data_IF_079374846694
#
_entry.id   IF_079374846694
#
_cell.length_a   1.000
_cell.length_b   1.000
_cell.length_c   1.000
_cell.angle_alpha   90.00
_cell.angle_beta   90.00
_cell.angle_gamma   90.00
#
_symmetry.space_group_name_H-M   'P 1'
#
loop_
_entity.id
_entity.type
_entity.pdbx_description
1 polymer ?
#
# COMPACT_ATOMS: atom_id res chain seq x y z
N UNK A 1 -2.80 -12.79 -4.39
CA UNK A 1 -3.79 -12.26 -3.58
C UNK A 1 -4.68 -10.90 -4.66
N UNK A 2 -5.49 -10.26 -4.65
CA UNK A 2 -6.52 -9.88 -5.43
C UNK A 2 -6.76 -8.79 -4.72
N UNK A 3 -7.11 -7.38 -5.30
CA UNK A 3 -7.60 -6.19 -4.76
C UNK A 3 -9.05 -6.39 -4.47
N UNK A 4 -9.28 -5.78 -3.21
CA UNK A 4 -10.75 -5.99 -2.75
C UNK A 4 -11.15 -4.60 -3.04
N UNK A 5 -12.46 -4.69 -3.63
CA UNK A 5 -13.35 -3.26 -4.02
C UNK A 5 -13.56 -2.17 -3.12
N UNK A 6 -13.40 -2.72 -2.14
CA UNK A 6 -13.30 -0.80 -1.04
C UNK A 6 -11.83 -0.44 -1.26
N UNK A 7 -10.99 -1.04 -1.65
CA UNK A 7 -9.22 -0.82 -1.93
C UNK A 7 -9.66 0.52 -2.65
N UNK A 8 -9.03 1.97 -1.93
CA UNK A 8 -8.78 3.04 -3.59
C UNK A 8 -7.52 3.54 -3.40
N UNK A 9 -6.91 3.96 -4.36
CA UNK A 9 -5.87 4.44 -4.81
C UNK A 9 -6.40 5.69 -5.88
N UNK A 10 -5.08 6.02 -6.28
CA UNK A 10 -5.22 7.59 -7.25
C UNK A 10 -3.89 7.74 -6.74
N UNK A 11 -4.05 9.85 -7.53
CA UNK A 11 -3.03 10.97 -7.55
C UNK A 11 -4.10 11.73 -6.97
N UNK A 12 -2.84 12.01 -6.10
CA UNK A 12 -3.13 13.79 -5.55
C UNK A 12 -3.04 15.06 -6.02
N UNK A 13 -4.41 15.81 -5.88
CA UNK A 13 -4.74 16.87 -6.54
C UNK A 13 -3.59 18.44 -5.77
N UNK A 14 -2.60 18.15 -5.02
CA UNK A 14 -2.71 18.89 -4.15
C UNK A 14 -1.04 19.00 -3.29
N UNK A 15 -0.85 17.55 -3.55
CA UNK A 15 1.03 17.17 -2.91
C UNK A 15 1.21 16.74 -4.02
N UNK A 16 2.37 17.52 -4.94
CA UNK A 16 3.52 16.94 -5.67
C UNK A 16 4.07 15.67 -5.66
N UNK A 17 4.13 14.85 -6.38
CA UNK A 17 5.31 13.63 -6.04
C UNK A 17 6.23 13.50 -5.73
N UNK A 18 6.60 12.99 -4.67
CA UNK A 18 8.12 12.62 -3.69
C UNK A 18 8.69 11.82 -4.21
N UNK A 19 9.98 12.00 -4.81
CA UNK A 19 11.14 11.94 -5.57
C UNK A 19 11.27 10.68 -5.01
N UNK A 20 11.04 9.64 -3.96
CA UNK A 20 11.47 8.56 -3.49
C UNK A 20 9.84 7.69 -4.39
N UNK A 21 9.43 8.04 -5.10
CA UNK A 21 8.23 7.79 -5.17
C UNK A 21 8.40 7.49 -7.08
N UNK A 22 9.29 8.00 -7.79
CA UNK A 22 9.15 8.59 -9.21
C UNK A 22 9.33 6.87 -10.19
N UNK A 23 10.04 6.03 -9.44
CA UNK A 23 10.46 5.05 -10.60
C UNK A 23 8.80 4.29 -10.41
N UNK A 24 8.49 4.07 -9.44
CA UNK A 24 7.03 3.03 -8.97
C UNK A 24 6.34 3.80 -10.20
N UNK A 25 5.75 5.31 -9.74
CA UNK A 25 4.60 5.89 -10.80
C UNK A 25 4.94 6.01 -12.25
N UNK A 26 6.15 5.88 -12.56
CA UNK A 26 6.73 6.08 -14.28
C UNK A 26 6.34 4.37 -14.54
N UNK A 27 6.77 3.55 -13.97
CA UNK A 27 6.11 2.24 -14.15
C UNK A 27 4.76 1.98 -14.01
N UNK A 28 4.27 2.52 -13.67
CA UNK A 28 2.55 2.05 -13.74
C UNK A 28 1.73 3.07 -14.85
N UNK A 29 2.78 4.41 -14.93
CA UNK A 29 2.29 5.35 -15.56
C UNK A 29 2.76 4.68 -17.38
N UNK A 30 3.85 4.00 -17.24
CA UNK A 30 4.22 3.10 -18.46
C UNK A 30 3.09 2.15 -19.11
N UNK A 31 2.38 1.99 -18.51
CA UNK A 31 1.37 0.73 -18.72
C UNK A 31 0.47 0.85 -19.73
N UNK A 32 0.05 0.10 -20.71
CA UNK A 32 -0.52 0.25 -21.78
C UNK A 32 -2.04 0.42 -21.46
N UNK A 33 -2.99 -0.08 -20.31
CA UNK A 33 -4.00 0.14 -20.25
C UNK A 33 -4.22 1.07 -18.75
N UNK A 34 -4.47 2.15 -18.71
CA UNK A 34 -4.84 3.23 -18.08
C UNK A 34 -6.20 3.78 -18.41
N UNK A 35 -6.43 4.19 -17.00
CA UNK A 35 -7.80 5.48 -17.24
C UNK A 35 -7.17 6.55 -18.18
N UNK A 36 -8.55 7.35 -18.74
CA UNK A 36 -7.94 8.55 -19.65
C UNK A 36 -7.24 9.44 -18.40
N UNK A 37 -6.13 10.31 -19.12
CA UNK A 37 -5.44 10.97 -18.46
C UNK A 37 -6.15 12.48 -17.69
N UNK A 38 -7.68 12.58 -18.43
CA UNK A 38 -8.01 13.62 -17.73
C UNK A 38 -8.59 13.43 -15.92
N UNK A 39 -8.90 12.05 -16.13
CA UNK A 39 -9.11 11.55 -14.63
C UNK A 39 -8.24 11.14 -13.28
N UNK A 40 -7.01 11.47 -14.06
CA UNK A 40 -6.22 11.67 -12.74
C UNK A 40 -5.13 12.53 -12.86
N UNK A 41 -4.24 13.05 -11.74
CA UNK A 41 -3.43 14.16 -11.40
C UNK A 41 -1.77 12.89 -11.83
N UNK A 42 -1.13 13.12 -12.75
CA UNK A 42 0.04 12.58 -13.31
C UNK A 42 0.94 12.74 -12.76
N UNK A 43 1.04 13.90 -12.08
CA UNK A 43 2.24 14.71 -11.68
C UNK A 43 1.98 14.92 -9.52
N UNK A 44 0.94 14.44 -9.62
CA UNK A 44 0.33 14.39 -8.45
C UNK A 44 1.44 12.79 -7.09
N UNK A 45 1.25 13.14 -5.91
CA UNK A 45 1.47 12.00 -4.76
C UNK A 45 0.21 10.58 -5.25
N UNK A 46 1.26 9.63 -5.49
CA UNK A 46 0.31 8.52 -6.25
C UNK A 46 -0.53 7.37 -4.43
N UNK A 47 -1.08 6.93 -4.52
CA UNK A 47 -1.67 6.37 -3.52
C UNK A 47 -2.58 4.90 -3.78
N UNK A 48 -2.13 3.93 -2.60
CA UNK A 48 -1.52 3.75 -1.76
C UNK A 48 -0.40 3.11 -1.54
N UNK A 49 0.97 3.39 -0.97
CA UNK A 49 2.28 2.99 -0.72
C UNK A 49 2.06 1.37 -0.65
N UNK A 50 1.75 0.77 -0.20
CA UNK A 50 1.23 -0.53 0.46
C UNK A 50 -0.02 -0.94 0.41
N UNK A 51 -0.55 -2.17 0.15
CA UNK A 51 -1.82 -2.73 0.38
C UNK A 51 -1.51 -4.17 1.45
N UNK A 52 -2.21 -4.55 2.15
CA UNK A 52 -2.12 -5.97 3.06
C UNK A 52 -3.67 -6.23 2.70
N UNK A 53 -3.58 -8.01 3.78
CA UNK A 53 -5.01 -8.24 3.66
C UNK A 53 -5.56 -6.83 4.55
N UNK A 54 -7.05 -7.10 4.03
CA UNK A 54 -8.19 -5.79 4.73
C UNK A 54 -9.22 -7.33 4.52
N UNK A 55 -9.56 -8.09 4.65
CA UNK A 55 -10.47 -9.06 4.90
C UNK A 55 -10.07 -10.53 5.30
N UNK A 56 -11.57 -10.94 6.08
CA UNK A 56 -11.25 -12.27 6.64
C UNK A 56 -10.72 -11.82 8.50
N UNK A 57 -10.54 -10.59 8.81
CA UNK A 57 -10.53 -10.78 10.56
C UNK A 57 -11.72 -10.76 11.06
N UNK A 58 -11.24 -11.46 12.26
CA UNK A 58 -12.10 -11.39 13.34
C UNK A 58 -12.21 -10.82 14.69
N UNK A 59 -12.83 -9.84 15.46
CA UNK A 59 -12.45 -9.05 16.47
C UNK A 59 -13.30 -10.09 17.50
N UNK A 60 -12.83 -9.41 18.81
CA UNK A 60 -14.09 -9.60 19.88
C UNK A 60 -13.98 -8.48 20.54
N UNK A 61 -15.35 -8.03 20.28
CA UNK A 61 -16.01 -6.76 20.87
C UNK A 61 -17.34 -6.96 21.46
N UNK A 62 -17.72 -6.25 23.02
CA UNK A 62 -18.70 -6.53 23.17
C UNK A 62 -19.19 -7.85 24.01
N UNK A 63 -18.69 -8.49 24.30
CA UNK A 63 -18.36 -9.53 24.45
C UNK A 63 -18.78 -10.84 23.20
N UNK A 64 -18.85 -10.32 22.28
CA UNK A 64 -19.08 -11.00 20.70
C UNK A 64 -17.71 -11.30 20.13
N UNK A 65 -17.63 -12.25 19.08
CA UNK A 65 -16.52 -12.22 17.70
C UNK A 65 -17.85 -11.48 16.83
N UNK A 66 -16.95 -10.60 16.00
CA UNK A 66 -17.44 -10.14 14.67
C UNK A 66 -16.56 -9.95 13.76
N UNK A 67 -16.70 -10.25 12.27
CA UNK A 67 -15.79 -10.13 11.09
C UNK A 67 -15.82 -9.12 11.17
N UNK A 68 -14.27 -8.27 10.50
CA UNK A 68 -14.16 -7.11 10.42
C UNK A 68 -13.56 -7.33 8.66
N UNK A 69 -13.06 -6.18 8.22
CA UNK A 69 -12.31 -5.94 7.11
C UNK A 69 -12.35 -4.29 6.83
N UNK A 70 -11.99 -3.90 5.56
CA UNK A 70 -11.33 -2.97 5.40
C UNK A 70 -9.85 -2.22 5.63
N UNK A 71 -9.54 -1.40 4.81
CA UNK A 71 -8.25 -0.60 4.93
C UNK A 71 -8.30 -0.27 6.46
N UNK A 72 -9.28 -0.73 7.61
CA UNK A 72 -8.85 0.33 8.63
C UNK A 72 -8.61 -1.19 9.19
N UNK A 73 -8.60 -2.19 8.74
CA UNK A 73 -8.19 -3.37 9.25
C UNK A 73 -6.15 -3.80 8.52
N UNK A 74 -6.22 -3.63 7.67
CA UNK A 74 -5.06 -3.64 6.87
C UNK A 74 -3.86 -2.45 7.50
N UNK A 75 -4.20 -1.54 7.57
CA UNK A 75 -3.26 -0.40 8.54
C UNK A 75 -2.55 -1.07 9.37
N UNK A 76 -3.65 -1.59 10.64
CA UNK A 76 -2.86 -2.12 11.65
C UNK A 76 -1.74 -3.50 11.57
N UNK A 77 -2.16 -4.41 10.32
CA UNK A 77 -1.92 -5.47 9.88
C UNK A 77 -0.20 -4.64 9.82
N UNK A 78 0.15 -3.79 8.64
CA UNK A 78 1.21 -3.45 8.00
C UNK A 78 1.68 -2.51 9.63
N UNK A 79 1.30 -2.19 10.27
CA UNK A 79 2.33 -1.29 11.68
C UNK A 79 2.71 -2.46 12.18
N UNK A 80 2.04 -3.76 12.79
CA UNK A 80 2.64 -4.92 13.25
C UNK A 80 3.87 -5.39 12.42
N UNK A 81 3.83 -5.44 11.15
CA UNK A 81 4.48 -5.93 10.25
C UNK A 81 6.27 -4.93 10.84
N UNK A 82 6.13 -3.90 10.63
CA UNK A 82 6.92 -2.64 10.72
C UNK A 82 7.51 -2.67 12.30
N UNK A 83 6.64 -2.79 13.02
CA UNK A 83 6.80 -2.96 14.38
C UNK A 83 7.86 -4.25 14.52
N UNK A 84 7.29 -5.28 13.90
CA UNK A 84 8.74 -6.57 14.01
C UNK A 84 10.13 -5.81 13.19
N UNK A 85 10.08 -5.63 12.32
CA UNK A 85 11.11 -5.25 11.34
C UNK A 85 12.03 -4.54 12.28
N UNK A 86 11.56 -3.42 13.23
CA UNK A 86 12.16 -2.59 14.28
C UNK A 86 12.70 -3.46 15.27
N UNK A 87 12.04 -4.27 15.28
CA UNK A 87 12.75 -5.16 16.98
C UNK A 87 13.58 -5.94 16.25
N UNK A 88 13.97 -6.53 14.78
CA UNK A 88 15.11 -6.70 14.38
C UNK A 88 16.14 -6.27 14.46
N UNK A 89 16.04 -4.49 14.05
CA UNK A 89 17.18 -3.52 13.48
C UNK A 89 17.53 -3.57 15.37
N UNK A 90 16.89 -3.40 15.88
CA UNK A 90 17.23 -3.15 17.65
C UNK A 90 17.93 -4.08 17.83
N UNK A 91 17.44 -5.35 17.79
CA UNK A 91 18.38 -6.35 18.23
C UNK A 91 19.55 -6.61 16.96
N UNK A 92 19.65 -6.14 16.46
CA UNK A 92 21.18 -5.55 15.69
C UNK A 92 21.75 -4.41 15.94
N UNK A 93 21.17 -3.80 16.84
CA UNK A 93 22.17 -2.44 17.15
C UNK A 93 21.88 -1.21 16.09
N UNK A 94 20.86 -1.50 15.69
CA UNK A 94 20.03 -0.20 14.43
C UNK A 94 19.17 0.47 14.71
N UNK A 95 19.39 1.94 14.78
CA UNK A 95 18.28 2.28 14.62
C UNK A 95 16.55 1.81 13.79
N UNK A 96 15.42 2.59 14.80
CA UNK A 96 14.55 1.89 14.35
C UNK A 96 14.00 2.53 12.66
N UNK A 97 13.11 2.00 12.09
CA UNK A 97 12.47 2.65 10.42
C UNK A 97 12.41 4.43 10.63
N UNK A 98 11.34 4.96 11.60
CA UNK A 98 10.61 6.20 11.90
C UNK A 98 9.69 6.27 10.36
N UNK A 99 10.52 7.35 9.75
CA UNK A 99 9.56 7.44 8.22
C UNK A 99 10.27 6.36 7.15
N UNK A 100 9.26 5.52 6.64
CA UNK A 100 9.45 4.21 6.56
C UNK A 100 9.21 4.29 5.09
N UNK A 101 8.53 5.51 4.50
CA UNK A 101 8.19 5.21 2.85
C UNK A 101 9.42 5.34 2.15
N UNK A 102 10.30 5.65 2.16
CA UNK A 102 11.83 6.11 0.95
C UNK A 102 12.80 5.00 1.38
N UNK A 103 12.43 3.97 2.12
CA UNK A 103 12.89 3.09 2.25
C UNK A 103 12.36 1.72 2.01
N UNK A 104 10.87 1.82 1.86
CA UNK A 104 10.03 0.62 1.46
C UNK A 104 9.96 1.12 -0.35
N UNK A 105 10.09 2.36 -0.77
CA UNK A 105 10.24 2.14 -2.22
C UNK A 105 11.55 1.87 -2.81
N UNK A 106 12.98 1.90 -1.93
CA UNK A 106 14.47 1.91 -2.01
C UNK A 106 14.30 0.07 -2.06
N UNK A 107 14.06 -0.89 -1.02
CA UNK A 107 13.71 -2.10 -0.85
C UNK A 107 13.04 -2.69 -2.64
N UNK A 108 12.07 -2.04 -2.86
CA UNK A 108 11.46 -2.72 -3.87
C UNK A 108 11.94 -2.42 -5.11
N UNK A 109 12.19 -1.35 -5.72
CA UNK A 109 13.57 -1.00 -6.65
C UNK A 109 15.06 -1.57 -6.43
N UNK A 110 15.55 -1.75 -5.60
CA UNK A 110 16.65 -2.91 -5.26
C UNK A 110 15.92 -4.02 -5.69
N UNK A 111 15.16 -4.90 -5.27
CA UNK A 111 14.16 -6.06 -5.35
C UNK A 111 12.81 -6.41 -5.29
N UNK A 112 12.50 -5.98 -6.46
CA UNK A 112 10.79 -6.05 -6.88
C UNK A 112 10.17 -7.01 -6.30
N UNK A 113 10.96 -8.50 -5.62
CA UNK A 113 10.01 -9.84 -5.18
C UNK A 113 10.06 -9.36 -3.78
N UNK A 114 10.48 -8.47 -3.35
CA UNK A 114 10.20 -7.79 -1.79
C UNK A 114 9.01 -7.29 -1.73
N UNK A 115 8.63 -7.59 -2.39
CA UNK A 115 6.91 -7.53 -2.60
C UNK A 115 6.33 -8.38 -3.41
N UNK A 116 4.85 -8.64 -2.63
CA UNK A 116 3.90 -9.57 -3.54
C UNK A 116 2.78 -7.90 -4.33
N UNK A 117 3.12 -8.40 -6.20
CA UNK A 117 2.70 -7.43 -6.78
C UNK A 117 0.93 -7.91 -7.43
N UNK A 118 0.28 -7.19 -7.30
CA UNK A 118 -1.64 -7.38 -7.28
C UNK A 118 -1.45 -6.50 -8.37
N UNK A 119 -2.07 -7.21 -9.76
CA UNK A 119 -2.18 -7.28 -10.83
C UNK A 119 -3.78 -7.66 -10.99
N UNK A 120 -4.46 -7.85 -10.01
CA UNK A 120 -6.25 -8.18 -10.53
C UNK A 120 -6.84 -7.68 -9.41
N UNK A 121 -7.94 -7.06 -9.44
CA UNK A 121 -8.60 -7.06 -8.58
C UNK A 121 -10.39 -7.35 -8.95
N UNK A 122 -10.75 -7.29 -7.79
CA UNK A 122 -12.02 -7.73 -7.66
C UNK A 122 -12.68 -6.41 -8.44
N UNK A 123 -12.83 -5.92 -9.62
CA UNK A 123 -13.89 -5.15 -9.96
C UNK A 123 -15.44 -4.78 -9.35
N UNK A 124 -15.84 -3.71 -9.05
CA UNK A 124 -17.18 -3.59 -8.71
C UNK A 124 -17.06 -2.55 -10.19
N UNK A 125 -17.90 -3.92 -11.17
CA UNK A 125 -18.45 -3.72 -12.66
C UNK A 125 -20.02 -2.90 -11.86
N UNK A 126 -19.67 -0.99 -12.10
CA UNK A 126 -20.88 -0.37 -11.89
C UNK A 126 -21.18 0.18 -13.16
N UNK A 127 -22.03 -0.82 -14.13
CA UNK A 127 -22.24 -0.30 -15.32
C UNK A 127 -21.45 0.36 -16.44
#
# INVERSE_FOLDING_TARGET
EIGVSFSSGGFSNYFARPSFQDAAVNAFLSQSTLPPSSYYNSSGRGFPDISTIGTGFVVYTKGHHKPVGGTSAATPTFGSMLSMINSLRLAAGQPVLGYALPFIYQAWSENSSSFLDITTSQTQDEG
#
